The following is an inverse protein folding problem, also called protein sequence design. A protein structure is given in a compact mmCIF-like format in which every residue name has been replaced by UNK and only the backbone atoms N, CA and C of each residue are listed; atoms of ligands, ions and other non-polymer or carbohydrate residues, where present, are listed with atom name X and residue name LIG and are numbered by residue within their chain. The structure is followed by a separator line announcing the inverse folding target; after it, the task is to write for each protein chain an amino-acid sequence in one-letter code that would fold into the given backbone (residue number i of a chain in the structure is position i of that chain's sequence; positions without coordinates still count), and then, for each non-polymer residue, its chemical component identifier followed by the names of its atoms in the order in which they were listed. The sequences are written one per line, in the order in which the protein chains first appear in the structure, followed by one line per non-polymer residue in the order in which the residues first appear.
data_IF_978443217798
#
_entry.id   IF_978443217798
#
_cell.length_a   1.000
_cell.length_b   1.000
_cell.length_c   1.000
_cell.angle_alpha   90.00
_cell.angle_beta   90.00
_cell.angle_gamma   90.00
#
_symmetry.space_group_name_H-M   'P 1'
#
loop_
_entity.id
_entity.type
_entity.pdbx_description
1 polymer ?
#
# COMPACT_ATOMS: atom_id res chain seq x y z
N UNK A 1 -5.89 -4.06 35.51
CA UNK A 1 -4.74 -3.36 35.74
C UNK A 1 -4.41 -4.17 36.64
N UNK A 2 -4.45 -5.07 37.74
CA UNK A 2 -3.99 -5.65 38.11
C UNK A 2 -3.98 -7.42 37.02
N UNK A 3 -4.89 -7.78 36.72
CA UNK A 3 -4.99 -8.91 35.91
C UNK A 3 -3.94 -8.96 34.59
N UNK A 4 -3.68 -7.81 33.99
CA UNK A 4 -2.56 -7.09 32.91
C UNK A 4 -1.27 -7.36 33.76
N UNK A 5 -1.00 -7.13 34.64
CA UNK A 5 0.11 -7.31 35.82
C UNK A 5 0.17 -9.13 35.81
N UNK A 6 -0.58 -9.68 36.26
CA UNK A 6 -0.33 -11.00 36.57
C UNK A 6 -0.50 -11.67 35.19
N UNK A 7 -1.28 -11.31 33.66
CA UNK A 7 -0.82 -12.03 33.05
C UNK A 7 0.63 -11.68 32.18
N UNK A 8 1.46 -10.71 32.75
CA UNK A 8 2.80 -10.20 32.21
C UNK A 8 3.64 -10.59 33.33
N UNK A 9 3.11 -11.41 34.11
CA UNK A 9 4.05 -12.22 35.12
C UNK A 9 3.88 -13.57 34.32
N UNK A 10 3.06 -14.49 34.25
CA UNK A 10 2.95 -15.33 33.22
C UNK A 10 3.61 -15.60 32.36
N UNK A 11 3.80 -13.93 31.28
CA UNK A 11 4.12 -14.58 29.87
C UNK A 11 5.86 -14.63 30.08
N UNK A 12 6.37 -14.72 31.09
CA UNK A 12 7.94 -14.87 31.33
C UNK A 12 8.31 -16.44 31.50
N UNK A 13 7.19 -17.45 31.98
CA UNK A 13 7.27 -18.82 31.72
C UNK A 13 7.15 -18.96 30.50
N UNK A 14 8.37 -19.69 30.06
CA UNK A 14 8.54 -20.54 28.75
C UNK A 14 7.19 -21.60 28.53
N UNK A 15 6.26 -21.40 28.06
CA UNK A 15 5.38 -22.31 28.17
C UNK A 15 6.18 -23.31 26.77
N UNK A 16 6.54 -24.80 26.71
CA UNK A 16 6.47 -25.43 25.90
C UNK A 16 6.00 -25.94 25.51
N UNK A 17 5.26 -25.00 24.43
CA UNK A 17 4.15 -25.66 23.38
C UNK A 17 4.43 -26.17 22.45
N UNK A 18 3.99 -27.45 22.06
CA UNK A 18 4.43 -28.25 20.93
C UNK A 18 4.11 -27.85 19.67
N UNK A 19 5.30 -27.70 18.60
CA UNK A 19 5.19 -27.06 17.57
C UNK A 19 4.02 -27.57 16.81
N UNK A 20 3.86 -29.06 17.12
CA UNK A 20 2.66 -29.57 16.23
C UNK A 20 1.07 -29.08 16.25
N UNK A 21 1.31 -28.35 17.61
CA UNK A 21 -0.18 -28.14 17.87
C UNK A 21 -0.50 -26.69 17.64
N UNK A 22 0.76 -25.53 17.33
CA UNK A 22 0.60 -24.05 16.95
C UNK A 22 0.78 -24.30 15.33
N UNK A 23 0.45 -25.09 14.77
CA UNK A 23 0.70 -24.75 13.00
C UNK A 23 -0.80 -24.34 12.35
N UNK A 24 -0.66 -23.13 12.36
CA UNK A 24 -1.47 -22.06 11.51
C UNK A 24 -1.16 -21.53 10.58
N UNK A 25 -0.96 -22.93 9.72
CA UNK A 25 -0.27 -22.16 8.42
C UNK A 25 -1.49 -22.32 6.88
N UNK A 26 -2.05 -21.41 5.92
CA UNK A 26 -2.19 -21.47 5.20
C UNK A 26 -1.15 -22.11 4.46
N UNK A 27 -2.21 -22.94 3.13
CA UNK A 27 -1.34 -23.10 2.35
C UNK A 27 -0.78 -22.09 1.13
N UNK A 28 0.50 -21.97 0.83
CA UNK A 28 1.10 -20.87 -0.26
C UNK A 28 0.56 -21.35 -1.51
N UNK A 29 0.79 -20.65 -2.28
CA UNK A 29 0.38 -20.70 -3.73
C UNK A 29 1.80 -21.94 -4.49
N UNK A 30 0.85 -23.20 -4.49
CA UNK A 30 1.62 -23.90 -5.15
C UNK A 30 0.53 -24.62 -6.67
N UNK A 31 1.20 -24.72 -7.54
CA UNK A 31 0.32 -24.94 -9.14
C UNK A 31 -0.38 -25.55 -8.93
N UNK A 32 -1.66 -24.64 -9.16
CA UNK A 32 -2.88 -25.08 -9.03
C UNK A 32 -3.72 -24.76 -10.69
N UNK A 33 -4.44 -25.62 -10.86
CA UNK A 33 -5.32 -25.81 -11.82
C UNK A 33 -6.58 -24.65 -11.57
N UNK A 34 -6.79 -24.41 -10.78
CA UNK A 34 -7.71 -23.48 -10.80
C UNK A 34 -7.66 -22.00 -10.91
N UNK A 35 -8.72 -21.31 -11.51
CA UNK A 35 -8.31 -19.71 -11.26
C UNK A 35 -8.24 -19.21 -9.67
N UNK A 36 -7.37 -17.97 -9.97
CA UNK A 36 -7.10 -17.04 -8.27
C UNK A 36 -8.15 -16.15 -8.61
N UNK A 37 -8.46 -16.26 -7.40
CA UNK A 37 -9.38 -15.01 -7.12
C UNK A 37 -8.77 -13.93 -6.17
N UNK A 38 -8.38 -12.85 -7.16
CA UNK A 38 -7.16 -11.53 -6.52
C UNK A 38 -8.56 -10.38 -6.34
N UNK A 39 -8.08 -10.27 -4.91
CA UNK A 39 -9.22 -8.58 -4.40
C UNK A 39 -8.34 -7.33 -5.12
N UNK A 40 -9.28 -6.04 -5.74
CA UNK A 40 -8.81 -5.17 -6.29
C UNK A 40 -8.51 -4.30 -5.49
N UNK A 41 -7.19 -3.86 -5.00
CA UNK A 41 -6.26 -3.35 -3.91
C UNK A 41 -6.43 -2.30 -4.61
N UNK A 42 -6.09 -2.32 -5.87
CA UNK A 42 -5.73 -1.34 -6.98
C UNK A 42 -5.37 -1.53 -8.53
N UNK A 43 -4.98 -0.52 -9.31
CA UNK A 43 -4.09 -1.04 -10.36
C UNK A 43 -3.33 -2.05 -10.40
N UNK A 44 -2.49 -2.14 -9.36
CA UNK A 44 -1.60 -2.88 -8.99
C UNK A 44 -2.09 -4.31 -9.22
N UNK A 45 -2.98 -4.87 -8.58
CA UNK A 45 -3.55 -5.99 -8.65
C UNK A 45 -3.66 -6.40 -10.09
N UNK A 46 -3.92 -5.50 -10.92
CA UNK A 46 -4.39 -5.98 -12.90
C UNK A 46 -3.22 -6.36 -13.58
N UNK A 47 -1.83 -5.61 -12.83
CA UNK A 47 -0.45 -5.92 -13.16
C UNK A 47 0.24 -7.28 -12.55
N UNK A 48 -0.04 -7.44 -11.21
CA UNK A 48 0.28 -8.77 -10.97
C UNK A 48 -0.59 -9.36 -11.10
N UNK A 49 -2.61 -9.85 -11.62
CA UNK A 49 -2.73 -11.12 -12.04
C UNK A 49 -2.13 -10.92 -14.01
N UNK A 50 -2.18 -10.23 -14.27
CA UNK A 50 -0.96 -10.00 -15.85
C UNK A 50 0.41 -10.94 -15.81
N UNK A 51 1.19 -10.99 -14.50
CA UNK A 51 2.18 -11.89 -14.52
C UNK A 51 2.10 -12.74 -14.11
N UNK A 52 0.60 -13.28 -13.21
CA UNK A 52 0.68 -14.66 -12.99
C UNK A 52 -0.47 -15.19 -14.08
N UNK A 53 -0.59 -14.52 -15.19
CA UNK A 53 -1.22 -15.64 -16.31
C UNK A 53 0.24 -15.43 -17.46
N UNK A 54 0.70 -14.80 -17.67
CA UNK A 54 2.45 -14.66 -18.43
C UNK A 54 2.76 -16.22 -17.62
N UNK A 55 2.85 -16.31 -16.64
CA UNK A 55 3.65 -17.33 -16.20
C UNK A 55 2.88 -18.86 -15.50
N UNK A 56 1.80 -18.67 -16.67
CA UNK A 56 0.75 -20.04 -16.66
C UNK A 56 -0.29 -20.20 -15.33
N UNK A 57 -0.45 -19.32 -14.05
CA UNK A 57 -1.07 -19.23 -13.41
C UNK A 57 -2.59 -18.57 -13.79
N UNK A 58 -3.41 -18.82 -13.97
CA UNK A 58 -4.60 -18.81 -14.35
C UNK A 58 -5.40 -17.38 -12.98
N UNK A 59 -5.68 -16.38 -13.35
CA UNK A 59 -6.58 -15.49 -12.39
C UNK A 59 -7.21 -14.70 -12.88
N UNK A 60 -8.15 -13.88 -11.71
CA UNK A 60 -9.13 -13.35 -11.87
C UNK A 60 -9.42 -12.30 -10.95
N UNK A 61 -9.20 -10.84 -11.42
CA UNK A 61 -8.67 -10.02 -10.70
C UNK A 61 -10.41 -9.55 -10.34
N UNK A 62 -10.71 -9.44 -9.03
CA UNK A 62 -12.17 -8.71 -8.72
C UNK A 62 -12.45 -7.82 -8.86
N UNK A 63 -13.92 -7.23 -9.49
CA UNK A 63 -14.06 -5.51 -9.52
C UNK A 63 -14.00 -4.87 -8.60
N UNK A 64 -13.78 -3.83 -8.82
CA UNK A 64 -13.50 -2.45 -7.20
C UNK A 64 -14.73 -2.47 -6.62
N UNK A 65 -14.02 -2.64 -5.00
CA UNK A 65 -15.39 -3.36 -4.20
C UNK A 65 -16.26 -1.97 -3.95
N UNK A 66 -17.33 -2.46 -3.58
CA UNK A 66 -18.12 -1.52 -3.39
C UNK A 66 -19.42 -1.73 -1.98
N UNK A 67 -20.61 -1.03 -1.49
CA UNK A 67 -21.42 -1.38 -0.89
C UNK A 67 -21.95 -2.68 -0.46
N UNK A 68 -22.03 -3.35 -1.59
CA UNK A 68 -22.35 -4.82 -1.37
C UNK A 68 -21.42 -5.77 -0.85
N UNK A 69 -19.95 -5.47 -0.78
CA UNK A 69 -18.84 -6.11 -0.25
C UNK A 69 -18.79 -5.83 1.00
N UNK A 70 -19.20 -4.74 1.60
CA UNK A 70 -19.33 -4.27 2.72
C UNK A 70 -20.44 -4.80 3.71
N UNK A 71 -21.80 -5.11 3.02
CA UNK A 71 -23.34 -5.44 3.09
C UNK A 71 -23.35 -7.05 3.12
N UNK A 72 -21.96 -7.94 2.63
CA UNK A 72 -21.83 -9.45 2.99
C UNK A 72 -20.76 -9.83 3.82
N UNK A 73 -19.85 -8.34 3.92
CA UNK A 73 -18.82 -9.02 5.24
C UNK A 73 -20.10 -8.84 6.36
N UNK A 74 -20.78 -7.67 6.74
CA UNK A 74 -20.84 -7.12 8.37
C UNK A 74 -22.00 -8.33 8.63
N UNK A 75 -22.54 -8.79 7.49
CA UNK A 75 -23.65 -10.10 7.97
C UNK A 75 -22.44 -11.31 9.04
N UNK A 76 -21.28 -11.04 8.49
CA UNK A 76 -20.55 -12.78 9.18
C UNK A 76 -19.34 -12.11 9.92
N UNK A 77 -19.11 -10.56 10.21
CA UNK A 77 -18.03 -10.08 11.16
C UNK A 77 -18.74 -9.58 12.39
N UNK A 78 -18.05 -9.14 13.26
CA UNK A 78 -18.53 -8.13 14.23
C UNK A 78 -18.33 -7.00 14.97
N UNK A 79 -17.64 -6.43 13.52
CA UNK A 79 -17.17 -5.04 13.95
C UNK A 79 -16.06 -4.58 14.27
N UNK A 80 -15.41 -5.25 15.23
CA UNK A 80 -13.96 -5.39 15.65
C UNK A 80 -12.63 -5.32 14.30
N UNK A 81 -13.19 -6.13 13.75
CA UNK A 81 -12.30 -6.07 11.91
C UNK A 81 -11.92 -4.81 11.68
N UNK A 82 -11.06 -4.49 11.55
CA UNK A 82 -10.53 -3.31 10.17
C UNK A 82 -11.23 -3.64 9.03
N UNK A 83 -11.10 -2.51 8.36
CA UNK A 83 -11.99 -2.02 7.31
C UNK A 83 -11.35 -2.73 6.20
N UNK A 84 -9.68 -3.03 5.92
CA UNK A 84 -9.29 -4.17 4.65
C UNK A 84 -10.18 -5.08 5.41
N UNK A 85 -10.06 -5.81 5.84
CA UNK A 85 -10.62 -7.26 6.45
C UNK A 85 -11.60 -7.32 6.07
N UNK A 86 -12.87 -6.60 6.35
CA UNK A 86 -14.20 -6.49 5.80
C UNK A 86 -14.33 -6.23 4.45
N UNK A 87 -13.35 -5.19 3.66
CA UNK A 87 -13.46 -5.36 1.77
C UNK A 87 -13.37 -6.14 1.55
N UNK A 88 -11.92 -7.03 1.68
CA UNK A 88 -11.65 -8.30 1.23
C UNK A 88 -12.02 -9.60 1.84
N UNK A 89 -12.71 -9.95 2.94
CA UNK A 89 -13.95 -10.83 2.57
C UNK A 89 -15.13 -10.54 2.19
N UNK A 90 -15.61 -9.15 2.03
CA UNK A 90 -16.90 -8.83 1.12
C UNK A 90 -16.53 -8.94 -0.39
N UNK A 91 -15.91 -8.43 -0.83
CA UNK A 91 -15.09 -9.21 -2.41
C UNK A 91 -15.42 -10.64 -2.50
N UNK A 92 -14.86 -11.27 -1.91
CA UNK A 92 -14.87 -12.91 -2.14
C UNK A 92 -16.53 -13.24 -1.78
N UNK A 93 -17.03 -12.98 -0.87
CA UNK A 93 -18.65 -13.46 -0.55
C UNK A 93 -19.16 -12.57 -1.61
N UNK A 94 -18.95 -11.46 -1.93
CA UNK A 94 -19.97 -10.57 -3.34
C UNK A 94 -19.57 -11.80 -4.78
N UNK A 95 -18.34 -11.96 -4.88
CA UNK A 95 -18.40 -12.72 -5.66
C UNK A 95 -18.92 -14.22 -5.76
N UNK A 96 -19.05 -14.67 -4.17
CA UNK A 96 -19.45 -16.38 -4.22
C UNK A 96 -21.38 -15.93 -4.55
N UNK A 97 -21.75 -14.78 -4.41
CA UNK A 97 -23.04 -14.58 -4.41
C UNK A 97 -23.15 -14.40 -5.78
N UNK A 98 -22.69 -13.94 -6.73
CA UNK A 98 -23.15 -13.50 -8.28
C UNK A 98 -23.07 -14.36 -9.27
N UNK A 99 -22.17 -15.31 -8.51
CA UNK A 99 -21.92 -16.49 -9.44
C UNK A 99 -21.95 -17.64 -9.16
N UNK A 100 -22.97 -18.09 -7.91
CA UNK A 100 -23.48 -19.28 -7.03
C UNK A 100 -22.61 -20.24 -6.93
N UNK A 101 -22.75 -21.79 -6.47
CA UNK A 101 -22.49 -22.77 -5.64
C UNK A 101 -20.90 -22.99 -6.22
N UNK A 102 -20.55 -23.01 -7.40
CA UNK A 102 -20.27 -23.79 -8.11
C UNK A 102 -18.52 -22.86 -7.74
N UNK A 103 -17.55 -23.33 -6.73
CA UNK A 103 -16.52 -22.73 -6.21
C UNK A 103 -15.52 -23.66 -6.59
N UNK A 104 -15.63 -24.69 -7.02
CA UNK A 104 -14.71 -25.57 -6.87
C UNK A 104 -13.78 -25.18 -7.89
N UNK A 105 -13.82 -25.03 -8.86
CA UNK A 105 -12.84 -23.97 -10.10
C UNK A 105 -12.12 -23.08 -9.53
N UNK A 106 -12.03 -22.58 -8.45
CA UNK A 106 -11.59 -21.31 -7.88
C UNK A 106 -10.97 -21.55 -6.76
N UNK A 107 -9.71 -20.58 -6.65
CA UNK A 107 -9.27 -20.37 -5.01
C UNK A 107 -9.04 -18.93 -4.70
N UNK A 108 -9.52 -18.62 -3.66
CA UNK A 108 -9.05 -17.27 -2.68
C UNK A 108 -7.57 -17.11 -2.92
N UNK A 109 -7.51 -15.47 -3.21
CA UNK A 109 -5.65 -15.70 -2.79
C UNK A 109 -5.48 -14.32 -1.64
N UNK A 110 -5.21 -14.21 -0.73
CA UNK A 110 -4.70 -13.20 0.11
C UNK A 110 -3.12 -13.39 0.99
N UNK A 111 -3.37 -11.79 0.60
CA UNK A 111 -1.60 -11.56 1.01
C UNK A 111 -1.43 -11.46 2.55
N UNK A 112 -0.43 -12.66 3.18
CA UNK A 112 -0.25 -12.70 4.38
C UNK A 112 1.05 -11.65 4.69
N UNK A 113 0.97 -11.15 6.13
CA UNK A 113 2.11 -10.49 6.84
C UNK A 113 2.67 -11.06 8.09
N UNK A 114 3.67 -11.24 8.50
CA UNK A 114 4.19 -11.67 10.03
C UNK A 114 4.26 -10.08 10.62
N UNK A 115 4.10 -9.84 11.83
CA UNK A 115 4.31 -8.69 12.30
C UNK A 115 2.94 -8.11 13.44
N UNK A 116 2.91 -7.02 13.74
CA UNK A 116 1.84 -6.32 15.18
C UNK A 116 0.37 -6.06 14.12
N UNK A 117 0.53 -6.16 12.99
CA UNK A 117 -0.96 -5.98 11.74
C UNK A 117 -1.48 -7.53 11.97
N UNK A 118 -3.11 -6.93 12.01
CA UNK A 118 -3.77 -8.22 12.15
C UNK A 118 -3.73 -9.00 10.20
N UNK A 119 -3.35 -8.44 9.45
CA UNK A 119 -3.13 -9.30 7.97
C UNK A 119 -2.88 -10.24 8.12
N UNK A 120 -2.04 -10.80 9.13
CA UNK A 120 -1.30 -12.25 9.20
C UNK A 120 -2.33 -13.34 9.76
N UNK A 121 -3.66 -12.40 10.15
CA UNK A 121 -4.98 -13.71 10.66
C UNK A 121 -5.86 -13.55 9.13
N UNK A 122 -5.59 -12.80 8.67
CA UNK A 122 -6.70 -12.56 7.71
C UNK A 122 -7.35 -13.83 7.07
N UNK A 123 -6.44 -14.24 6.09
CA UNK A 123 -6.39 -15.62 5.41
C UNK A 123 -7.66 -16.96 6.25
N UNK A 124 -6.43 -17.39 7.70
CA UNK A 124 -7.20 -17.95 8.36
C UNK A 124 -8.79 -17.74 8.72
N UNK A 125 -8.95 -16.46 8.95
CA UNK A 125 -10.34 -16.15 9.45
C UNK A 125 -11.23 -16.16 8.52
N UNK A 126 -10.71 -15.53 7.44
CA UNK A 126 -11.76 -15.84 6.23
C UNK A 126 -11.86 -17.25 5.63
N UNK A 127 -11.07 -18.30 5.50
CA UNK A 127 -11.43 -19.63 5.64
C UNK A 127 -12.35 -20.21 6.60
N UNK A 128 -12.23 -19.61 7.79
CA UNK A 128 -13.15 -19.87 8.86
C UNK A 128 -14.43 -19.91 8.71
N UNK A 129 -14.66 -18.59 8.42
CA UNK A 129 -15.95 -17.80 7.60
C UNK A 129 -16.68 -18.88 6.18
N UNK A 130 -15.88 -18.84 5.55
CA UNK A 130 -16.50 -19.92 4.14
C UNK A 130 -16.68 -21.25 4.57
N UNK A 131 -15.76 -21.77 5.68
CA UNK A 131 -16.22 -23.08 6.29
C UNK A 131 -17.70 -23.30 7.40
N UNK A 132 -17.89 -21.86 7.81
CA UNK A 132 -18.94 -21.63 8.42
C UNK A 132 -20.02 -21.67 7.52
N UNK A 133 -20.27 -21.11 6.41
CA UNK A 133 -20.97 -20.71 5.47
C UNK A 133 -21.52 -21.83 4.75
N UNK A 134 -20.68 -23.29 4.68
CA UNK A 134 -20.52 -23.82 3.65
C UNK A 134 -20.25 -23.69 2.54
N UNK A 135 -19.31 -22.73 2.13
CA UNK A 135 -18.52 -22.32 0.95
C UNK A 135 -17.61 -22.92 0.55
N UNK A 136 -17.41 -23.98 0.18
CA UNK A 136 -16.28 -24.46 -0.76
C UNK A 136 -15.01 -23.53 -1.46
N UNK A 137 -14.74 -22.80 -0.95
CA UNK A 137 -13.34 -21.68 -1.71
C UNK A 137 -12.23 -22.74 -1.01
N UNK A 138 -11.34 -22.87 -1.47
CA UNK A 138 -9.82 -22.84 -0.84
C UNK A 138 -9.45 -21.49 -0.60
N UNK A 139 -8.32 -21.23 -0.21
CA UNK A 139 -7.44 -19.50 0.31
C UNK A 139 -5.84 -20.05 -0.04
N UNK A 140 -5.46 -19.62 -0.57
CA UNK A 140 -4.06 -19.38 -0.71
C UNK A 140 -3.21 -17.83 -0.25
N UNK A 141 -2.35 -18.31 0.59
CA UNK A 141 -1.23 -16.84 0.44
C UNK A 141 -0.33 -17.13 -0.03
N UNK A 142 0.78 -16.06 0.30
CA UNK A 142 1.89 -15.41 0.19
C UNK A 142 2.05 -14.24 1.35
N UNK A 143 3.39 -14.72 2.09
CA UNK A 143 3.70 -13.90 3.18
C UNK A 143 4.90 -13.26 3.17
N UNK A 144 4.46 -11.72 4.00
CA UNK A 144 5.61 -10.88 3.75
C UNK A 144 7.00 -11.24 4.69
N UNK A 145 6.96 -11.95 5.32
CA UNK A 145 8.62 -12.84 5.98
C UNK A 145 9.14 -13.52 5.05
N UNK A 146 8.87 -14.15 4.10
CA UNK A 146 9.96 -14.57 2.49
C UNK A 146 9.85 -13.60 1.19
N UNK A 147 9.27 -12.17 1.75
CA UNK A 147 9.28 -11.41 0.68
C UNK A 147 8.27 -11.46 -0.30
N UNK A 148 7.24 -12.03 0.17
CA UNK A 148 6.39 -12.78 -0.93
C UNK A 148 7.08 -14.10 -2.08
N UNK A 149 7.90 -14.15 -1.75
CA UNK A 149 8.68 -15.27 -2.40
C UNK A 149 8.63 -16.98 -2.12
N UNK A 150 7.24 -16.89 -1.97
CA UNK A 150 6.94 -18.48 -1.41
C UNK A 150 6.13 -18.70 -2.75
N UNK A 151 5.87 -18.54 -3.71
CA UNK A 151 5.16 -19.29 -4.90
C UNK A 151 5.81 -20.07 -5.57
N UNK A 152 5.45 -21.19 -5.43
CA UNK A 152 6.15 -22.07 -6.38
C UNK A 152 5.27 -22.59 -7.61
N UNK A 153 6.54 -21.75 -8.84
CA UNK A 153 6.61 -22.14 -9.98
C UNK A 153 7.42 -22.46 -10.65
N UNK A 154 7.68 -23.91 -9.83
CA UNK A 154 8.88 -25.21 -10.48
C UNK A 154 9.86 -25.26 -10.76
N UNK A 155 10.74 -23.59 -11.05
CA UNK A 155 12.08 -23.55 -10.54
C UNK A 155 12.47 -21.93 -9.99
N UNK A 156 13.61 -22.19 -9.49
CA UNK A 156 14.27 -21.34 -8.95
C UNK A 156 14.52 -19.69 -9.64
N UNK A 157 14.78 -19.90 -11.43
CA UNK A 157 14.81 -19.11 -12.35
C UNK A 157 13.55 -18.38 -12.63
N UNK A 158 12.36 -19.34 -12.93
CA UNK A 158 11.40 -18.94 -13.37
C UNK A 158 10.49 -17.99 -11.99
N UNK A 159 10.80 -18.67 -10.96
CA UNK A 159 10.46 -17.76 -10.06
C UNK A 159 11.12 -16.23 -10.09
N UNK A 160 12.00 -16.34 -10.15
CA UNK A 160 13.32 -14.73 -10.27
C UNK A 160 12.38 -13.85 -11.09
N UNK A 161 12.52 -14.45 -12.56
CA UNK A 161 11.98 -14.10 -13.66
C UNK A 161 10.47 -13.38 -13.35
N UNK A 162 9.76 -14.28 -12.84
CA UNK A 162 8.04 -13.88 -12.16
C UNK A 162 8.43 -12.68 -10.96
N UNK A 163 9.02 -12.90 -10.45
CA UNK A 163 8.86 -11.71 -9.25
C UNK A 163 10.02 -10.29 -9.93
N UNK A 164 10.93 -10.52 -10.63
CA UNK A 164 11.09 -8.80 -11.49
C UNK A 164 10.29 -8.61 -12.54
N UNK A 165 9.24 -8.98 -13.14
CA UNK A 165 8.44 -8.74 -13.93
C UNK A 165 7.32 -8.19 -12.80
N UNK A 166 6.83 -9.02 -11.91
CA UNK A 166 5.67 -8.34 -11.20
C UNK A 166 6.08 -6.67 -10.16
N UNK A 167 7.61 -6.98 -10.11
CA UNK A 167 7.96 -5.84 -9.32
C UNK A 167 8.43 -4.98 -10.89
N UNK A 168 8.65 -5.10 -11.60
CA UNK A 168 8.51 -3.83 -12.69
C UNK A 168 7.36 -3.60 -12.75
N UNK A 169 6.43 -4.25 -12.99
CA UNK A 169 4.72 -3.90 -13.13
C UNK A 169 3.94 -2.71 -11.80
N UNK A 170 4.90 -3.66 -10.77
CA UNK A 170 4.46 -2.72 -9.62
C UNK A 170 4.74 -1.43 -9.74
N UNK A 171 6.02 -1.36 -10.07
CA UNK A 171 7.18 0.11 -10.07
C UNK A 171 6.30 1.17 -11.17
N UNK A 172 5.96 0.48 -12.33
CA UNK A 172 5.64 1.16 -13.37
C UNK A 172 3.76 1.81 -12.81
N UNK A 173 3.52 1.06 -12.05
CA UNK A 173 2.05 1.54 -11.53
C UNK A 173 2.30 2.68 -10.79
N UNK A 174 2.87 2.24 -9.57
CA UNK A 174 3.27 3.46 -8.98
C UNK A 174 3.78 4.69 -9.61
N UNK A 175 4.44 4.83 -10.42
CA UNK A 175 4.59 5.98 -11.35
C UNK A 175 3.90 6.39 -12.18
N UNK A 176 2.88 5.16 -12.75
CA UNK A 176 1.69 6.28 -13.45
C UNK A 176 0.65 6.53 -12.48
N UNK A 177 0.77 6.57 -11.19
CA UNK A 177 -0.54 6.96 -10.21
C UNK A 177 0.17 8.06 -9.55
N UNK A 178 1.63 8.32 -9.78
CA UNK A 178 2.22 9.67 -9.52
C UNK A 178 1.68 10.47 -10.92
N UNK A 179 2.26 9.94 -11.92
CA UNK A 179 1.53 10.80 -13.15
C UNK A 179 0.05 11.72 -13.08
N UNK A 180 -0.46 10.58 -12.50
CA UNK A 180 -2.19 10.78 -12.14
C UNK A 180 -2.26 12.08 -11.73
N UNK A 181 -1.65 11.40 -10.28
CA UNK A 181 -2.03 12.43 -9.29
C UNK A 181 -1.70 14.32 -9.45
N UNK A 182 0.26 13.97 -10.31
CA UNK A 182 0.62 14.96 -10.81
C UNK A 182 -0.32 16.17 -11.66
N UNK A 183 -0.97 15.37 -12.73
CA UNK A 183 -1.61 15.67 -13.76
C UNK A 183 -2.79 16.17 -13.64
N UNK A 184 -4.09 15.24 -13.11
CA UNK A 184 -5.13 15.76 -13.06
C UNK A 184 -5.72 16.98 -11.99
N UNK A 185 -4.59 17.39 -10.98
CA UNK A 185 -5.47 18.83 -10.63
C UNK A 185 -4.81 19.93 -11.77
N UNK A 186 -4.71 19.51 -12.46
CA UNK A 186 -4.30 20.75 -13.96
C UNK A 186 -4.61 20.64 -15.42
N UNK A 187 -6.05 19.21 -15.09
CA UNK A 187 -6.01 18.66 -16.44
C UNK A 187 -7.37 19.80 -17.23
N UNK A 188 -6.58 19.80 -18.66
CA UNK A 188 -7.36 20.93 -19.70
C UNK A 188 -9.05 20.44 -19.60
N UNK A 189 -9.05 19.00 -19.89
CA UNK A 189 -10.34 18.43 -19.83
C UNK A 189 -10.68 17.70 -18.71
N UNK A 190 -11.55 17.42 -17.61
CA UNK A 190 -12.37 16.93 -16.69
C UNK A 190 -12.45 15.54 -17.31
N UNK A 191 -11.98 14.51 -16.42
CA UNK A 191 -11.50 13.03 -16.60
C UNK A 191 -10.37 12.49 -17.87
N UNK A 192 -10.16 13.78 -18.60
CA UNK A 192 -8.75 13.07 -19.53
C UNK A 192 -7.86 12.33 -19.15
N UNK A 193 -7.22 12.53 -17.87
CA UNK A 193 -6.07 11.99 -17.38
C UNK A 193 -6.76 10.87 -16.96
N UNK A 194 -8.06 10.45 -16.21
CA UNK A 194 -7.98 9.02 -15.27
C UNK A 194 -8.35 8.18 -16.34
N UNK A 195 -8.59 8.26 -18.02
CA UNK A 195 -9.20 7.67 -19.06
C UNK A 195 -7.58 7.16 -19.55
N UNK A 196 -6.73 8.45 -19.68
CA UNK A 196 -5.19 7.87 -19.93
C UNK A 196 -4.43 7.28 -19.24
N UNK A 197 -4.84 7.11 -17.32
CA UNK A 197 -4.25 6.16 -16.90
C UNK A 197 -4.96 4.55 -16.65
N UNK A 198 -6.07 4.26 -17.27
CA UNK A 198 -6.78 2.95 -17.44
C UNK A 198 -6.00 2.99 -18.61
N UNK A 199 -6.05 3.59 -19.72
CA UNK A 199 -5.19 3.08 -21.27
C UNK A 199 -4.11 2.33 -20.67
N UNK A 200 -3.16 2.82 -20.30
CA UNK A 200 -1.79 2.95 -20.06
C UNK A 200 -1.66 1.64 -18.92
N UNK A 201 -2.41 1.40 -17.97
CA UNK A 201 -2.50 0.08 -17.05
C UNK A 201 -2.85 -1.11 -18.25
N UNK A 202 -4.04 -1.11 -19.13
CA UNK A 202 -4.53 -2.07 -19.74
C UNK A 202 -3.19 -2.21 -21.08
N UNK A 203 -3.28 -1.41 -21.58
CA UNK A 203 -1.73 -1.86 -22.44
C UNK A 203 -0.54 -2.40 -21.70
N UNK A 204 0.33 -1.84 -20.55
CA UNK A 204 1.05 -2.59 -19.89
C UNK A 204 0.82 -3.82 -19.34
N UNK A 205 -0.35 -4.38 -18.68
CA UNK A 205 -0.86 -5.37 -18.49
C UNK A 205 -1.22 -6.41 -19.67
N UNK A 206 -0.97 -6.12 -21.31
CA UNK A 206 -1.16 -6.95 -21.98
C UNK A 206 0.24 -6.89 -22.51
N UNK A 207 0.84 -5.74 -22.27
CA UNK A 207 2.40 -6.34 -22.95
C UNK A 207 3.40 -8.07 -21.63
N UNK A 208 2.37 -7.73 -20.11
CA UNK A 208 3.24 -8.57 -19.29
C UNK A 208 2.73 -9.65 -19.76
N UNK A 209 1.73 -10.18 -20.03
CA UNK A 209 0.45 -11.41 -20.16
C UNK A 209 1.42 -12.21 -21.06
N UNK A 210 2.10 -11.27 -22.61
CA UNK A 210 2.83 -11.36 -23.76
C UNK A 210 4.49 -11.68 -23.29
N UNK A 211 4.85 -11.34 -22.11
CA UNK A 211 6.46 -10.98 -21.36
C UNK A 211 7.34 -10.12 -22.61
N UNK A 212 6.16 -8.95 -23.48
CA UNK A 212 7.01 -8.54 -23.91
C UNK A 212 7.01 -6.83 -23.15
N UNK A 213 8.32 -6.53 -23.64
CA UNK A 213 8.86 -5.21 -22.76
C UNK A 213 8.32 -4.12 -23.19
N UNK A 214 7.62 -3.35 -21.67
CA UNK A 214 6.71 -1.94 -22.21
C UNK A 214 7.46 -0.65 -21.79
N UNK A 215 8.84 -0.49 -21.90
CA UNK A 215 10.11 0.51 -21.69
C UNK A 215 9.47 1.66 -22.52
N UNK A 216 9.21 1.31 -23.58
CA UNK A 216 8.36 2.66 -25.01
C UNK A 216 7.35 3.31 -24.36
N UNK A 217 6.14 2.23 -23.74
CA UNK A 217 4.82 3.03 -23.08
C UNK A 217 5.34 3.55 -21.94
N UNK A 218 6.49 3.20 -21.35
CA UNK A 218 6.59 4.35 -20.17
C UNK A 218 6.88 5.90 -20.17
N UNK A 219 8.15 5.40 -21.57
CA UNK A 219 9.01 6.92 -21.99
C UNK A 219 7.81 7.44 -22.87
N UNK A 220 6.73 6.78 -23.06
CA UNK A 220 5.72 7.77 -24.05
C UNK A 220 4.64 8.59 -22.65
N UNK A 221 4.84 7.53 -22.14
CA UNK A 221 3.40 8.18 -20.96
C UNK A 221 4.17 9.54 -20.15
N UNK A 222 5.07 9.58 -19.94
CA UNK A 222 5.59 11.12 -19.38
C UNK A 222 5.50 12.64 -20.41
N UNK A 223 5.30 12.19 -21.82
CA UNK A 223 4.74 12.95 -22.74
C UNK A 223 3.06 13.20 -22.46
N UNK A 224 2.76 12.43 -22.78
CA UNK A 224 1.19 11.70 -22.92
C UNK A 224 0.74 12.71 -21.70
N UNK A 225 0.93 12.44 -20.28
CA UNK A 225 0.40 13.06 -19.20
C UNK A 225 0.70 14.41 -19.33
N UNK A 226 2.04 15.12 -19.87
CA UNK A 226 2.30 16.08 -19.90
C UNK A 226 1.11 17.29 -20.59
N UNK A 227 1.06 16.62 -21.78
CA UNK A 227 0.16 17.12 -22.37
C UNK A 227 -1.20 17.54 -22.38
N UNK A 228 -1.78 16.80 -21.23
CA UNK A 228 -3.16 17.11 -20.67
C UNK A 228 -3.18 18.26 -19.24
N UNK A 229 -2.28 18.78 -19.07
CA UNK A 229 -1.38 20.35 -18.25
C UNK A 229 -2.03 21.11 -18.73
N UNK A 230 -2.92 21.98 -18.28
CA UNK A 230 -3.18 23.15 -18.65
C UNK A 230 -2.38 24.51 -17.60
N UNK A 231 -1.17 25.08 -18.62
CA UNK A 231 0.28 25.78 -18.43
C UNK A 231 -0.11 26.76 -17.33
N UNK A 232 -1.68 27.27 -17.34
CA UNK A 232 -1.95 28.85 -16.55
C UNK A 232 -2.48 28.17 -15.59
N UNK A 233 -2.89 27.29 -15.05
CA UNK A 233 -3.21 26.65 -13.76
C UNK A 233 -2.13 26.64 -12.55
N UNK A 234 -2.00 27.51 -11.34
CA UNK A 234 -0.53 27.63 -10.85
C UNK A 234 -0.85 26.06 -9.75
N UNK A 235 0.37 26.03 -9.44
CA UNK A 235 1.00 24.63 -8.72
C UNK A 235 0.36 24.65 -7.21
N UNK A 236 -0.47 23.81 -6.84
CA UNK A 236 -1.48 23.83 -5.56
C UNK A 236 -0.51 23.29 -4.54
N UNK A 237 -1.44 23.87 -3.45
CA UNK A 237 -0.07 23.20 -2.09
C UNK A 237 -0.10 21.16 -2.21
N UNK A 238 1.55 21.13 -2.20
CA UNK A 238 1.10 19.43 -2.19
C UNK A 238 1.18 18.53 -0.53
N UNK A 239 0.87 18.01 -0.82
CA UNK A 239 0.62 17.24 0.31
C UNK A 239 0.82 15.63 0.56
N UNK A 240 1.53 14.85 1.12
CA UNK A 240 2.04 13.75 1.65
C UNK A 240 0.93 12.50 2.21
N UNK A 241 0.39 11.94 1.18
CA UNK A 241 -0.25 10.89 2.01
C UNK A 241 0.19 9.47 2.22
N UNK A 242 0.15 9.49 3.71
CA UNK A 242 0.78 8.08 4.55
C UNK A 242 -0.09 7.24 5.11
N UNK A 243 0.19 6.07 5.56
CA UNK A 243 -0.48 5.04 6.44
C UNK A 243 -0.69 3.66 5.77
N UNK A 244 -1.85 3.52 6.40
CA UNK A 244 -2.48 1.79 5.71
C UNK A 244 -2.71 1.57 4.48
N UNK A 245 -1.44 0.66 4.04
CA UNK A 245 -1.64 0.08 2.69
C UNK A 245 -2.55 0.31 2.13
N UNK A 246 -3.31 -0.90 2.37
CA UNK A 246 -4.64 -0.69 1.92
C UNK A 246 -5.66 0.27 1.16
N UNK A 247 -5.47 0.80 2.47
CA UNK A 247 -6.48 2.44 2.61
C UNK A 247 -6.26 3.30 1.78
N UNK A 248 -4.61 3.29 1.77
CA UNK A 248 -4.27 4.65 1.03
C UNK A 248 -4.35 4.24 -0.41
N UNK A 249 -4.33 3.22 -0.87
CA UNK A 249 -4.27 2.63 -2.36
C UNK A 249 -5.56 2.26 -2.81
N UNK A 250 -6.41 2.02 -2.17
CA UNK A 250 -7.95 1.52 -2.24
C UNK A 250 -9.10 2.63 -2.35
N UNK A 251 -9.59 3.15 -3.60
CA UNK A 251 -10.54 4.55 -3.55
C UNK A 251 -12.22 4.60 -2.91
N UNK A 252 -12.33 2.86 -2.74
CA UNK A 252 -13.80 2.72 -2.25
C UNK A 252 -13.17 2.95 -0.36
N UNK A 253 -12.35 2.42 0.23
CA UNK A 253 -11.59 1.93 1.15
C UNK A 253 -11.59 3.28 2.12
N UNK A 254 -11.42 4.64 1.13
CA UNK A 254 -10.96 5.68 1.76
C UNK A 254 -11.92 6.78 0.94
N UNK A 255 -12.92 6.41 0.43
CA UNK A 255 -14.00 7.58 -0.33
C UNK A 255 -13.18 8.63 -1.13
N UNK A 256 -12.06 7.39 -2.01
CA UNK A 256 -11.76 8.29 -2.86
C UNK A 256 -11.11 9.87 -2.37
N UNK A 257 -10.28 9.71 -0.97
CA UNK A 257 -9.37 10.65 -0.47
C UNK A 257 -8.21 11.50 -1.30
N UNK A 258 -7.17 10.63 -2.49
CA UNK A 258 -7.07 11.85 -3.27
C UNK A 258 -7.90 12.34 -3.97
N UNK A 259 -8.63 12.40 -4.38
CA UNK A 259 -9.93 13.49 -5.21
C UNK A 259 -10.63 14.51 -4.22
N UNK A 260 -10.65 13.72 -3.10
CA UNK A 260 -10.94 14.76 -1.60
C UNK A 260 -10.31 15.88 -1.65
N UNK A 261 -9.06 15.24 -1.83
CA UNK A 261 -7.70 16.60 -1.50
C UNK A 261 -7.85 17.37 -2.71
N UNK A 262 -7.93 16.73 -4.07
CA UNK A 262 -7.86 17.60 -4.93
C UNK A 262 -9.50 18.92 -5.70
N UNK A 263 -10.33 18.18 -5.24
CA UNK A 263 -11.32 19.29 -5.09
C UNK A 263 -10.71 20.37 -4.00
N UNK A 264 -10.67 19.62 -3.09
CA UNK A 264 -9.98 20.81 -1.92
C UNK A 264 -9.07 21.93 -2.30
N UNK A 265 -8.60 21.82 -3.91
CA UNK A 265 -7.03 22.14 -4.17
C UNK A 265 -6.27 22.16 -3.95
N UNK A 266 -5.85 20.94 -3.48
CA UNK A 266 -4.69 20.17 -2.84
C UNK A 266 -3.76 19.21 -4.11
N UNK A 267 -2.60 18.93 -3.94
CA UNK A 267 -2.11 18.11 -4.93
C UNK A 267 -1.53 16.90 -3.83
N UNK A 268 -1.32 16.26 -4.69
CA UNK A 268 -1.15 14.87 -3.06
C UNK A 268 0.22 14.08 -3.83
N UNK A 269 1.07 13.47 -3.11
CA UNK A 269 1.61 12.42 -3.56
C UNK A 269 1.38 10.89 -2.54
N UNK A 270 1.01 9.74 -2.54
CA UNK A 270 0.79 8.78 -1.90
C UNK A 270 1.70 7.56 -1.93
N UNK A 271 2.32 7.64 -0.92
CA UNK A 271 3.40 6.50 -0.28
C UNK A 271 3.09 5.30 -1.60
N UNK A 272 3.84 4.98 -2.01
CA UNK A 272 3.69 4.13 -3.06
C UNK A 272 3.70 2.40 -2.64
N UNK A 273 3.22 1.39 -3.46
CA UNK A 273 2.94 0.34 -2.61
C UNK A 273 4.35 -0.51 -2.92
N UNK A 274 5.50 0.01 -3.71
CA UNK A 274 6.55 -0.14 -3.64
C UNK A 274 7.47 0.05 -2.50
N UNK A 275 6.86 0.87 -1.75
CA UNK A 275 7.57 1.09 -0.69
C UNK A 275 8.05 -0.04 0.55
N UNK A 276 6.33 -0.53 0.80
CA UNK A 276 6.03 -1.79 1.88
C UNK A 276 7.05 -3.09 0.90
N UNK A 277 7.18 -2.77 -0.17
CA UNK A 277 7.98 -4.20 -1.02
C UNK A 277 9.35 -4.15 -0.64
N UNK A 278 9.98 -3.08 -0.73
CA UNK A 278 10.98 -2.54 -0.55
C UNK A 278 11.17 -3.42 0.76
N UNK A 279 10.45 -2.16 1.73
CA UNK A 279 10.45 -2.54 3.31
C UNK A 279 10.71 -4.38 3.76
N UNK A 280 9.90 -4.88 3.21
CA UNK A 280 10.24 -6.49 3.50
C UNK A 280 11.06 -7.08 2.65
N UNK A 281 11.63 -6.92 1.63
CA UNK A 281 13.08 -7.39 1.15
C UNK A 281 13.91 -7.12 1.82
N UNK A 282 14.06 -5.75 2.89
CA UNK A 282 14.91 -5.36 2.95
C UNK A 282 15.07 -6.18 4.83
N UNK A 283 13.97 -6.03 5.23
CA UNK A 283 13.85 -6.68 6.39
C UNK A 283 14.07 -8.26 6.25
N UNK A 284 13.54 -8.74 4.84
CA UNK A 284 14.43 -10.15 4.70
C UNK A 284 16.14 -10.33 4.49
N UNK A 285 16.53 -9.53 4.14
CA UNK A 285 18.17 -9.16 4.13
C UNK A 285 18.21 -9.01 5.68
N UNK A 286 17.95 -8.14 6.52
CA UNK A 286 18.35 -8.13 7.44
C UNK A 286 18.20 -9.77 8.60
N UNK A 287 16.77 -10.31 8.45
CA UNK A 287 16.75 -11.51 9.16
C UNK A 287 17.42 -12.41 8.37
N UNK A 288 18.06 -12.88 7.01
CA UNK A 288 19.01 -13.45 6.82
C UNK A 288 20.78 -13.06 7.69
N UNK A 289 20.81 -12.35 7.63
CA UNK A 289 22.14 -11.86 8.44
C UNK A 289 22.06 -12.14 9.65
N UNK A 290 20.77 -12.05 10.64
CA UNK A 290 20.90 -12.07 12.15
C UNK A 290 21.15 -13.36 12.46
N UNK A 291 20.14 -14.69 10.89
CA UNK A 291 19.78 -15.84 11.53
C UNK A 291 21.17 -16.61 10.84
N UNK A 292 22.51 -15.70 10.26
CA UNK A 292 23.69 -16.44 10.18
C UNK A 292 23.40 -17.01 8.89
N UNK A 293 22.27 -17.30 7.74
CA UNK A 293 21.73 -17.85 6.88
C UNK A 293 22.65 -17.82 5.64
N UNK A 294 23.95 -17.69 4.96
CA UNK A 294 24.74 -17.56 4.16
C UNK A 294 24.64 -17.44 3.27
N UNK A 295 23.82 -18.50 2.39
CA UNK A 295 22.98 -18.59 1.03
C UNK A 295 22.04 -18.11 0.84
N UNK A 296 21.20 -17.65 2.10
CA UNK A 296 19.64 -17.00 2.06
C UNK A 296 20.28 -15.48 1.96
N UNK A 297 21.37 -15.08 2.51
CA UNK A 297 21.60 -13.58 2.53
C UNK A 297 22.46 -13.34 1.46
N UNK A 298 22.91 -13.96 0.74
CA UNK A 298 23.75 -14.10 -0.85
C UNK A 298 22.56 -13.84 -1.98
N UNK A 299 21.41 -14.56 -1.45
CA UNK A 299 20.40 -14.38 -2.54
C UNK A 299 19.73 -13.51 -2.36
N UNK A 300 19.33 -13.13 -1.22
CA UNK A 300 18.29 -11.77 -0.87
C UNK A 300 19.10 -10.36 -1.67
N UNK A 301 20.39 -10.72 -1.31
CA UNK A 301 21.27 -9.37 -1.33
C UNK A 301 21.15 -9.36 -3.23
N UNK A 302 20.88 -10.09 -3.65
CA UNK A 302 21.12 -9.96 -5.41
C UNK A 302 19.95 -9.67 -5.45
N UNK A 303 18.39 -9.93 -4.99
CA UNK A 303 17.56 -10.09 -5.60
C UNK A 303 16.86 -8.29 -5.39
N UNK A 304 17.62 -7.87 -4.16
CA UNK A 304 17.94 -6.29 -3.49
C UNK A 304 18.61 -5.55 -4.54
N UNK A 305 19.36 -5.93 -5.17
CA UNK A 305 20.44 -5.43 -6.12
C UNK A 305 19.83 -5.02 -7.40
N UNK A 306 19.48 -6.51 -7.83
CA UNK A 306 17.89 -6.30 -9.07
C UNK A 306 17.01 -5.95 -9.50
N UNK A 307 16.34 -5.38 -8.01
CA UNK A 307 15.13 -4.72 -7.76
C UNK A 307 15.38 -2.91 -7.71
N UNK A 308 16.47 -2.70 -7.43
CA UNK A 308 17.42 -1.32 -7.10
C UNK A 308 17.54 -1.45 -8.38
N UNK A 309 17.71 -1.56 -9.42
CA UNK A 309 18.38 -1.47 -10.47
C UNK A 309 17.10 -1.18 -11.71
N UNK A 310 16.35 -2.16 -11.61
CA UNK A 310 15.08 -2.71 -12.27
C UNK A 310 14.10 -0.92 -11.66
N UNK A 311 13.66 -0.33 -10.62
CA UNK A 311 13.28 0.09 -9.96
C UNK A 311 14.02 1.68 -10.29
N UNK A 312 15.29 1.94 -10.85
CA UNK A 312 15.82 3.49 -11.21
C UNK A 312 15.48 3.12 -13.00
N UNK A 313 15.58 2.28 -13.31
CA UNK A 313 15.73 2.07 -14.86
C UNK A 313 13.99 2.36 -15.02
N UNK A 314 13.07 2.27 -14.42
CA UNK A 314 11.44 2.70 -14.46
C UNK A 314 11.30 3.74 -14.37
N UNK A 315 11.32 4.35 -13.24
CA UNK A 315 11.42 5.79 -12.72
C UNK A 315 12.51 6.55 -13.77
N UNK A 316 13.53 6.47 -13.91
CA UNK A 316 14.04 6.93 -14.86
C UNK A 316 13.33 7.65 -16.20
N UNK A 317 12.23 7.18 -16.68
CA UNK A 317 11.35 7.18 -17.91
C UNK A 317 10.49 8.60 -17.57
N UNK A 318 10.29 8.80 -16.14
CA UNK A 318 9.15 10.15 -15.40
C UNK A 318 9.57 11.17 -14.76
N UNK A 319 11.25 11.45 -14.65
CA UNK A 319 11.83 11.88 -14.06
C UNK A 319 11.39 13.21 -14.62
N UNK A 320 10.80 13.61 -16.21
CA UNK A 320 10.44 14.94 -16.95
C UNK A 320 9.37 15.63 -15.96
N UNK A 321 8.25 14.78 -15.51
CA UNK A 321 7.14 15.35 -14.80
C UNK A 321 7.24 14.69 -13.26
N UNK A 322 8.13 14.02 -13.00
CA UNK A 322 7.95 13.19 -11.77
C UNK A 322 9.21 14.17 -10.89
N UNK A 323 8.98 15.09 -9.59
CA UNK A 323 9.24 15.67 -9.12
C UNK A 323 10.70 15.34 -8.38
N UNK A 324 10.13 13.93 -7.37
CA UNK A 324 11.34 13.27 -6.77
C UNK A 324 11.30 12.25 -7.13
N UNK A 325 12.24 11.42 -6.30
CA UNK A 325 12.34 9.45 -6.77
C UNK A 325 12.13 9.24 -5.29
N UNK A 326 11.41 7.97 -5.62
CA UNK A 326 11.01 7.60 -3.93
C UNK A 326 12.45 6.97 -2.99
N UNK A 327 12.24 7.78 -2.12
CA UNK A 327 13.08 7.31 -0.61
C UNK A 327 13.49 5.96 -0.97
N UNK A 328 15.13 5.66 -0.67
CA UNK A 328 15.37 4.07 0.14
C UNK A 328 14.76 3.97 1.50
N UNK A 329 14.50 2.66 1.60
CA UNK A 329 13.98 2.16 3.23
C UNK A 329 14.58 2.37 3.89
N UNK A 330 15.97 2.16 4.11
CA UNK A 330 16.98 2.83 4.83
C UNK A 330 17.15 4.32 5.06
N UNK A 331 16.70 5.09 4.25
CA UNK A 331 16.28 6.91 4.56
C UNK A 331 15.42 7.09 5.24
N UNK A 332 13.89 6.32 5.54
CA UNK A 332 13.06 6.27 6.06
C UNK A 332 12.79 5.87 7.11
N UNK A 333 13.42 4.69 7.46
CA UNK A 333 14.11 4.00 9.05
C UNK A 333 15.07 5.11 9.69
N UNK A 334 16.26 5.46 9.09
CA UNK A 334 17.01 6.72 9.59
C UNK A 334 15.84 7.37 10.78
N UNK A 335 14.70 8.08 9.73
CA UNK A 335 14.01 9.32 10.67
C UNK A 335 13.07 8.34 11.68
N UNK A 336 12.32 7.10 11.02
CA UNK A 336 11.27 6.71 11.99
C UNK A 336 12.00 6.14 13.36
N UNK A 337 13.68 5.77 13.49
CA UNK A 337 14.05 4.79 14.70
C UNK A 337 14.76 5.81 15.55
N UNK A 338 14.03 7.13 15.57
CA UNK A 338 14.16 8.00 16.90
C UNK A 338 13.12 7.82 17.57
N UNK A 339 11.95 7.36 17.30
CA UNK A 339 10.35 7.64 17.43
C UNK A 339 9.37 6.09 17.87
N UNK A 340 10.31 5.32 16.44
CA UNK A 340 9.40 3.86 16.73
C UNK A 340 11.26 2.90 16.09
N UNK A 341 11.04 1.95 17.22
CA UNK A 341 12.11 0.76 16.83
C UNK A 341 12.12 0.08 15.40
N UNK A 342 12.74 0.26 14.34
CA UNK A 342 12.66 -0.57 13.30
C UNK A 342 12.38 -1.91 13.35
N UNK A 343 12.56 -2.17 14.52
CA UNK A 343 12.67 -4.02 14.97
C UNK A 343 10.49 -4.30 14.83
N UNK A 344 10.28 -3.13 15.14
CA UNK A 344 8.32 -3.14 15.33
C UNK A 344 8.43 -3.34 14.18
N UNK A 345 8.44 -3.96 12.74
CA UNK A 345 8.09 -4.80 11.58
C UNK A 345 6.94 -4.57 11.20
N UNK A 346 6.70 -3.29 11.08
CA UNK A 346 5.31 -2.44 10.84
C UNK A 346 4.95 -1.82 10.05
N UNK A 347 4.03 -1.58 9.46
CA UNK A 347 3.90 -0.10 7.73
C UNK A 347 4.13 1.44 9.00
N UNK A 348 4.20 1.51 10.32
CA UNK A 348 3.81 2.53 11.37
C UNK A 348 5.54 3.10 11.22
N UNK A 349 6.44 2.69 11.09
CA UNK A 349 8.00 2.63 10.79
C UNK A 349 8.01 3.40 9.23
N UNK A 350 7.33 2.66 8.28
CA UNK A 350 7.31 3.36 7.14
C UNK A 350 6.45 4.66 7.22
N UNK A 351 5.42 4.92 7.45
CA UNK A 351 4.56 5.41 8.41
C UNK A 351 5.15 7.36 8.73
N UNK A 352 5.63 6.64 9.96
CA UNK A 352 6.75 7.69 10.31
C UNK A 352 7.83 8.60 9.74
N UNK A 353 8.41 7.56 8.85
CA UNK A 353 9.05 7.88 8.14
C UNK A 353 9.13 8.70 6.69
N UNK A 354 8.38 8.63 5.98
CA UNK A 354 7.68 8.88 4.88
C UNK A 354 6.97 10.30 5.27
N UNK A 355 6.49 10.45 6.56
CA UNK A 355 5.34 11.37 7.07
C UNK A 355 6.94 12.66 7.38
N UNK A 356 7.72 12.09 8.57
CA UNK A 356 9.12 13.25 8.55
C UNK A 356 9.70 13.58 7.07
N UNK A 357 10.01 12.76 6.44
CA UNK A 357 10.71 13.48 4.94
C UNK A 357 9.76 14.26 4.61
N UNK A 358 8.59 13.74 4.21
CA UNK A 358 7.46 14.92 3.72
C UNK A 358 7.57 16.40 4.66
N UNK A 359 7.47 16.31 5.76
CA UNK A 359 7.36 17.23 7.07
C UNK A 359 9.26 18.13 7.09
N UNK A 360 9.69 17.71 6.80
CA UNK A 360 11.43 18.13 6.52
C UNK A 360 11.62 18.78 4.58
N UNK A 361 10.93 18.26 3.95
CA UNK A 361 11.06 18.67 2.67
C UNK A 361 9.84 19.78 2.23
N UNK A 362 10.59 20.80 2.05
CA UNK A 362 10.28 22.21 1.79
C UNK A 362 9.00 22.42 0.41
N UNK A 363 8.83 21.49 -0.03
CA UNK A 363 8.08 21.21 -1.50
C UNK A 363 6.65 21.41 -0.45
N UNK A 364 6.60 19.74 0.30
CA UNK A 364 5.12 19.86 1.31
C UNK A 364 4.66 20.62 2.09
N UNK A 365 3.58 21.00 1.92
CA UNK A 365 2.70 21.86 2.58
C UNK A 365 2.15 20.75 4.06
N UNK A 366 2.20 19.80 3.93
CA UNK A 366 2.02 19.43 4.81
C UNK A 366 1.63 17.76 4.92
N UNK A 367 0.75 16.64 5.69
CA UNK A 367 0.96 15.07 5.80
C UNK A 367 -0.45 14.77 6.45
N UNK A 368 -1.07 13.71 5.83
CA UNK A 368 -2.53 13.46 5.71
C UNK A 368 -2.06 11.81 6.09
N UNK A 369 -2.25 11.16 7.29
CA UNK A 369 -2.10 9.87 7.57
C UNK A 369 -3.67 9.21 7.62
N UNK A 370 -3.45 7.85 7.00
CA UNK A 370 -5.14 7.22 6.68
C UNK A 370 -4.96 6.07 7.64
N UNK A 371 -5.68 5.25 8.08
CA UNK A 371 -5.97 4.55 8.82
C UNK A 371 -7.33 3.87 9.03
N UNK A 372 -7.45 2.35 9.00
CA UNK A 372 -8.89 1.87 9.51
C UNK A 372 -9.42 2.55 10.74
N UNK A 373 -10.29 2.45 11.41
CA UNK A 373 -10.88 2.10 12.95
C UNK A 373 -9.75 1.05 13.29
N UNK A 374 -9.47 1.09 14.72
CA UNK A 374 -8.90 -0.28 15.14
C UNK A 374 -7.24 0.00 14.73
N UNK A 375 -7.00 0.19 13.86
CA UNK A 375 -5.22 -0.05 13.46
C UNK A 375 -4.36 0.14 14.13
N UNK A 376 -3.87 -0.76 15.03
CA UNK A 376 -3.38 -0.56 16.14
C UNK A 376 -1.44 -0.16 15.25
N UNK A 377 -1.05 -0.14 14.30
CA UNK A 377 0.36 0.71 13.28
C UNK A 377 0.03 2.46 13.05
N UNK A 378 -1.54 2.06 12.52
CA UNK A 378 -2.31 3.90 12.35
C UNK A 378 -2.29 4.66 13.69
N UNK A 379 -2.91 4.01 14.63
CA UNK A 379 -2.69 4.44 15.97
C UNK A 379 -1.59 4.68 16.81
N UNK A 380 -0.51 4.64 16.40
CA UNK A 380 0.92 5.20 16.91
C UNK A 380 1.67 6.01 15.94
N UNK A 381 1.21 6.29 14.57
CA UNK A 381 1.56 6.96 13.72
C UNK A 381 0.35 8.08 14.22
N UNK A 382 -0.82 8.13 14.37
CA UNK A 382 -1.66 9.15 14.43
C UNK A 382 -1.27 9.79 16.11
N UNK A 383 -0.95 9.06 17.07
CA UNK A 383 -0.33 9.36 18.56
C UNK A 383 0.88 10.68 18.61
N UNK A 384 1.64 10.32 17.33
CA UNK A 384 2.64 11.13 16.80
C UNK A 384 2.64 12.32 16.32
N UNK A 385 1.85 12.39 15.36
CA UNK A 385 1.26 13.15 14.53
C UNK A 385 1.09 14.82 14.97
N UNK A 386 0.47 15.10 16.41
CA UNK A 386 0.58 16.37 16.80
C UNK A 386 1.99 16.89 16.81
N UNK A 387 2.41 16.25 17.77
CA UNK A 387 4.09 16.40 18.02
C UNK A 387 5.28 16.93 17.09
N UNK A 388 4.68 15.91 16.10
CA UNK A 388 5.75 16.53 14.78
C UNK A 388 4.71 17.36 14.02
N UNK A 389 4.49 17.53 14.16
CA UNK A 389 2.71 19.05 13.77
C UNK A 389 3.80 20.01 14.77
N UNK A 390 3.93 19.72 15.79
CA UNK A 390 4.71 21.32 16.37
C UNK A 390 6.44 21.16 16.04
N UNK A 391 6.76 19.68 16.01
CA UNK A 391 8.19 20.30 15.85
C UNK A 391 8.90 20.64 14.34
N UNK A 392 8.25 20.69 13.81
CA UNK A 392 8.31 21.02 12.12
C UNK A 392 7.26 21.83 11.55
N UNK A 393 6.88 22.63 12.15
CA UNK A 393 5.46 23.76 12.06
C UNK A 393 5.01 23.40 10.65
N UNK A 394 4.50 22.49 10.08
CA UNK A 394 3.92 21.75 8.80
C UNK A 394 2.89 20.70 9.72
N UNK A 395 1.39 21.38 9.44
CA UNK A 395 0.57 20.75 9.36
C UNK A 395 0.43 19.14 9.37
N UNK A 396 0.13 18.15 10.30
CA UNK A 396 -0.14 16.52 9.95
C UNK A 396 -1.64 16.23 10.35
N UNK A 397 -2.46 15.84 9.84
CA UNK A 397 -3.68 15.38 9.83
C UNK A 397 -3.58 13.83 10.13
N UNK A 398 -4.83 13.09 10.34
CA UNK A 398 -5.37 11.76 10.41
C UNK A 398 -7.00 11.55 10.13
N UNK A 399 -7.08 10.80 8.83
CA UNK A 399 -8.02 10.35 9.03
C UNK A 399 -8.30 8.95 9.01
N UNK A 400 -9.39 8.60 9.63
CA UNK A 400 -9.89 7.19 9.90
C UNK A 400 -11.15 7.21 8.97
N UNK A 401 -11.05 5.55 8.22
CA UNK A 401 -12.26 4.89 7.66
C UNK A 401 -12.19 4.10 8.56
N UNK A 402 -13.75 3.28 8.82
CA UNK A 402 -14.52 2.16 9.33
C UNK A 402 -15.29 1.63 8.56
N UNK A 403 -15.60 2.36 6.96
CA UNK A 403 -16.72 1.59 5.71
C UNK A 403 -18.13 2.10 5.96
N UNK A 404 -18.12 3.41 6.95
CA UNK A 404 -19.40 4.05 7.12
C UNK A 404 -19.27 5.29 6.18
N UNK A 405 -20.13 6.00 5.65
CA UNK A 405 -19.66 7.29 5.01
C UNK A 405 -20.13 8.56 6.01
N UNK A 406 -19.10 8.32 6.74
CA UNK A 406 -18.85 9.99 7.68
C UNK A 406 -18.38 11.15 6.94
N UNK A 407 -19.48 12.14 6.97
CA UNK A 407 -18.81 13.75 6.53
C UNK A 407 -17.77 14.60 7.33
N UNK A 408 -17.09 14.06 8.54
CA UNK A 408 -16.34 14.53 9.24
C UNK A 408 -14.60 14.66 8.07
N UNK A 409 -14.45 13.68 7.76
CA UNK A 409 -12.96 13.30 7.05
C UNK A 409 -13.57 14.46 6.44
N UNK A 410 -14.43 14.70 4.75
CA UNK A 410 -14.35 15.74 4.67
C UNK A 410 -13.94 17.05 4.79
N UNK A 411 -15.02 17.49 5.88
CA UNK A 411 -14.39 19.07 6.59
C UNK A 411 -13.03 18.56 7.41
N UNK A 412 -12.95 17.92 8.00
CA UNK A 412 -11.02 17.78 8.36
C UNK A 412 -10.08 17.87 6.87
N UNK A 413 -10.27 17.45 5.91
CA UNK A 413 -9.54 17.99 4.74
C UNK A 413 -9.84 19.20 4.40
N UNK A 414 -10.80 20.01 4.09
CA UNK A 414 -11.45 21.23 3.42
C UNK A 414 -10.41 21.93 4.90
N UNK A 415 -10.88 22.01 5.62
CA UNK A 415 -9.87 22.85 7.35
C UNK A 415 -8.60 22.81 7.24
N UNK A 416 -7.91 21.80 6.79
CA UNK A 416 -6.49 21.55 6.77
C UNK A 416 -6.18 21.93 5.37
N UNK A 417 -7.26 22.36 3.96
CA UNK A 417 -6.56 22.61 2.79
C UNK A 417 -6.82 24.46 2.90
N UNK A 418 -7.56 24.93 3.49
CA UNK A 418 -7.71 26.03 4.24
C UNK A 418 -6.77 26.57 4.85
N UNK A 419 -6.17 25.76 6.39
CA UNK A 419 -5.15 26.35 6.84
C UNK A 419 -3.58 26.25 6.12
N UNK A 420 -3.77 25.53 4.88
CA UNK A 420 -2.25 25.12 3.84
C UNK A 420 -2.52 26.65 3.34
N UNK A 421 -3.54 26.93 2.57
CA UNK A 421 -4.01 27.79 1.72
C UNK A 421 -3.19 29.33 2.70
N UNK A 422 -3.77 30.29 3.71
CA UNK A 422 -3.71 30.46 4.39
C UNK A 422 -2.58 30.66 4.75
N UNK A 423 -1.33 29.95 5.13
CA UNK A 423 0.06 29.58 5.47
C UNK A 423 0.92 30.13 4.24
N UNK A 424 0.47 29.85 3.06
CA UNK A 424 1.23 30.21 1.44
C UNK A 424 0.52 31.44 1.26
N UNK A 425 -0.45 32.30 1.22
CA UNK A 425 -0.69 33.21 1.16
C UNK A 425 0.09 34.30 2.40
N UNK A 426 0.49 33.94 3.51
CA UNK A 426 1.19 34.54 4.53
C UNK A 426 2.56 34.98 3.59
N UNK A 427 2.85 33.63 3.42
CA UNK A 427 4.27 33.48 2.88
C UNK A 427 4.63 34.67 1.83
N UNK A 428 3.51 34.75 0.45
CA UNK A 428 3.76 35.33 -0.42
C UNK A 428 3.44 36.84 0.32
N UNK A 429 3.00 37.09 1.27
CA UNK A 429 2.10 38.58 1.12
C UNK A 429 3.23 39.60 1.94
N UNK A 430 4.46 38.35 3.12
CA UNK A 430 5.50 39.58 3.43
C UNK A 430 6.47 38.86 4.54
N UNK A 431 7.47 38.74 3.93
CA UNK A 431 8.72 38.94 5.14
C UNK A 431 7.89 39.96 6.78
N UNK A 432 7.12 39.37 7.57
CA UNK A 432 7.14 39.62 9.13
C UNK A 432 7.77 38.64 9.53
N UNK A 433 9.39 39.33 10.06
CA UNK A 433 10.32 38.43 10.02
C UNK A 433 10.27 37.38 11.75
N UNK A 434 10.32 36.08 11.55
CA UNK A 434 11.31 35.49 12.38
C UNK A 434 11.89 34.25 11.80
N UNK A 435 13.48 34.81 12.62
CA UNK A 435 14.05 33.92 12.39
C UNK A 435 13.95 32.95 13.12
N UNK A 436 13.72 31.68 13.07
CA UNK A 436 13.49 30.38 13.28
C UNK A 436 15.29 30.00 13.53
N UNK A 437 15.43 30.16 15.07
CA UNK A 437 16.96 29.69 15.56
C UNK A 437 16.11 28.03 15.62
N UNK A 438 17.06 27.44 14.86
CA UNK A 438 17.53 25.94 14.89
C UNK A 438 17.49 25.63 16.17
N UNK A 439 16.97 24.85 17.14
CA UNK A 439 17.55 24.44 18.28
C UNK A 439 18.61 22.99 17.92
N UNK A 440 19.59 23.63 19.38
CA UNK A 440 20.74 22.44 18.83
C UNK A 440 20.95 21.45 19.42
#
# INVERSE_FOLDING_TARGET
FVDTIKGFAHSATELKVSTGDIYRGVPTVIKSSKTFLLVNMSAHVDLIGAAMEAYGIRALVLPEPNERDLLYANQVTSGVECLPYRVTLGSFLRFYHDNGNDMKKFEAFMAGAYGPCRLGHYAGEQIRIFKNLGIDLPMRTSVSNNAYQDMDLGSPFRRLAFMSLTWNGCIAADCLFKLLWRTRPYEKQTGSTDILFEDYIRRIADRMRRKEAFNDLLRQATSDFKSLIDPEIPRKPLVGINGEIFLRSNKFSNNNLVKVCEDAGLEVVVSPMGEWMKYILYRHVEDAIRDRKFIKMIGSYIVERIQGHEERSVENHFMDLIDEREPSTAHLLGFSRRWLSPKCGSEAVLSIGSGIDCMENPRFAGVISVMPHGCMPGGIVAAMSEKFTTLYQKPWINVTYDGIMETNNLARVNNFAEILRFCSQAEREGHLGVTARKPR
#
